data_IF_076513072238
#
_entry.id   IF_076513072238
#
_cell.length_a   1.000
_cell.length_b   1.000
_cell.length_c   1.000
_cell.angle_alpha   90.00
_cell.angle_beta   90.00
_cell.angle_gamma   90.00
#
_symmetry.space_group_name_H-M   'P 1'
#
loop_
_entity.id
_entity.type
_entity.pdbx_description
1 polymer ?
#
# COMPACT_ATOMS: atom_id res chain seq x y z
N UNK A 1 19.69 20.62 11.29
CA UNK A 1 19.25 21.48 12.13
C UNK A 1 17.87 21.49 11.88
N UNK A 2 17.31 21.10 13.61
CA UNK A 2 15.75 20.85 13.46
C UNK A 2 15.44 21.70 13.88
N UNK A 3 14.94 22.76 13.16
CA UNK A 3 13.68 23.34 14.29
C UNK A 3 12.80 23.68 15.04
N UNK A 4 13.03 22.90 15.83
CA UNK A 4 12.01 22.87 17.25
C UNK A 4 10.85 23.92 17.16
N UNK A 5 10.07 23.80 16.71
CA UNK A 5 8.83 24.89 16.62
C UNK A 5 8.18 24.72 17.60
N UNK A 6 7.89 25.18 18.80
CA UNK A 6 7.41 25.24 20.01
C UNK A 6 6.25 26.01 19.27
N UNK A 7 5.18 25.83 18.69
CA UNK A 7 3.78 25.66 18.33
C UNK A 7 2.64 24.73 19.40
N UNK A 8 2.64 25.26 20.38
CA UNK A 8 1.78 24.50 21.59
C UNK A 8 0.99 25.62 22.07
N UNK A 9 0.28 26.30 21.40
CA UNK A 9 -0.57 27.53 22.45
C UNK A 9 -2.48 27.79 21.55
N UNK A 10 -2.08 27.63 20.59
CA UNK A 10 -3.84 28.05 20.32
C UNK A 10 -4.23 27.12 19.28
N UNK A 11 -3.76 25.65 18.66
CA UNK A 11 -4.06 24.28 18.24
C UNK A 11 -4.90 23.81 19.32
N UNK A 12 -3.73 23.53 20.34
CA UNK A 12 -4.65 22.96 21.58
C UNK A 12 -5.58 23.50 22.35
N UNK A 13 -5.28 25.10 22.81
CA UNK A 13 -6.52 25.70 22.82
C UNK A 13 -7.98 25.33 21.95
N UNK A 14 -8.02 25.76 20.65
CA UNK A 14 -9.08 24.95 20.06
C UNK A 14 -9.17 23.79 19.45
N UNK A 15 -8.94 22.75 20.30
CA UNK A 15 -8.81 21.34 20.21
C UNK A 15 -9.63 20.92 21.58
N UNK A 16 -8.90 21.75 22.23
CA UNK A 16 -9.65 21.58 23.75
C UNK A 16 -10.86 22.51 23.60
N UNK A 17 -11.12 23.00 22.88
CA UNK A 17 -12.83 23.86 23.05
C UNK A 17 -13.31 23.22 22.17
N UNK A 18 -12.90 22.57 21.12
CA UNK A 18 -13.98 21.38 20.43
C UNK A 18 -14.03 20.06 20.99
N UNK A 19 -13.08 20.18 21.80
CA UNK A 19 -13.45 18.33 22.65
C UNK A 19 -14.35 18.97 23.69
N UNK A 20 -14.24 20.22 24.55
CA UNK A 20 -15.73 20.13 25.59
C UNK A 20 -16.72 20.52 24.52
N UNK A 21 -16.82 21.29 23.34
CA UNK A 21 -17.98 21.19 22.51
C UNK A 21 -18.74 19.94 22.23
N UNK A 22 -18.24 19.02 21.91
CA UNK A 22 -19.05 17.30 21.40
C UNK A 22 -19.02 16.57 22.58
N UNK A 23 -18.24 17.16 23.86
CA UNK A 23 -18.43 16.56 25.02
C UNK A 23 -19.73 17.15 25.45
N UNK A 24 -20.17 18.65 25.10
CA UNK A 24 -21.45 18.87 25.66
C UNK A 24 -22.71 18.52 24.89
N UNK A 25 -22.51 18.25 23.22
CA UNK A 25 -23.44 17.52 22.53
C UNK A 25 -23.47 15.98 23.31
N UNK A 26 -22.71 15.26 23.26
CA UNK A 26 -22.55 14.01 23.84
C UNK A 26 -23.57 14.12 25.41
N UNK A 27 -22.95 15.03 26.00
CA UNK A 27 -24.05 14.88 27.42
C UNK A 27 -25.53 15.45 26.91
N UNK A 28 -26.12 16.46 25.93
CA UNK A 28 -26.88 16.29 25.85
C UNK A 28 -27.84 15.15 25.17
N UNK A 29 -27.11 14.51 24.25
CA UNK A 29 -27.67 13.12 23.29
C UNK A 29 -27.90 11.93 24.80
N UNK A 30 -26.79 11.93 25.59
CA UNK A 30 -27.25 11.31 26.79
C UNK A 30 -28.49 11.45 27.61
N UNK A 31 -28.52 12.48 28.09
CA UNK A 31 -29.99 13.00 29.01
C UNK A 31 -31.04 12.94 28.15
N UNK A 32 -30.93 13.01 26.70
CA UNK A 32 -32.40 13.01 25.84
C UNK A 32 -32.29 10.57 26.05
N UNK A 33 -31.37 10.51 25.53
CA UNK A 33 -31.67 8.76 25.73
C UNK A 33 -32.30 8.44 27.41
N UNK A 34 -31.68 9.22 28.63
CA UNK A 34 -32.60 9.01 29.80
C UNK A 34 -33.59 9.37 29.90
N UNK A 35 -34.38 10.51 28.99
CA UNK A 35 -35.64 10.36 29.13
C UNK A 35 -36.86 9.53 28.51
N UNK A 36 -35.92 8.76 27.63
CA UNK A 36 -36.55 7.51 26.70
C UNK A 36 -36.73 6.20 27.34
N UNK A 37 -35.70 6.15 28.25
CA UNK A 37 -35.81 4.84 29.05
C UNK A 37 -36.04 4.82 30.61
N UNK A 38 -37.31 5.55 30.83
CA UNK A 38 -38.11 5.36 31.68
C UNK A 38 -39.04 4.61 31.64
N UNK A 39 -39.43 3.62 30.39
CA UNK A 39 -40.60 2.88 30.72
C UNK A 39 -40.57 1.79 30.38
N UNK A 40 -39.19 1.11 30.34
CA UNK A 40 -39.41 -0.50 30.62
C UNK A 40 -38.31 -0.54 32.21
N UNK A 41 -39.56 -1.47 32.82
CA UNK A 41 -38.80 -1.51 34.29
C UNK A 41 -38.20 -2.97 33.76
N UNK A 42 -36.94 -3.35 33.74
CA UNK A 42 -36.22 -3.89 34.58
C UNK A 42 -35.25 -3.80 35.31
N UNK A 43 -34.99 -4.51 36.62
CA UNK A 43 -33.85 -4.08 37.87
C UNK A 43 -32.48 -4.06 37.63
N UNK A 44 -32.36 -2.79 37.14
CA UNK A 44 -30.99 -2.51 36.59
C UNK A 44 -30.40 -1.25 37.86
N UNK A 45 -29.55 -1.39 38.87
CA UNK A 45 -28.85 0.08 39.78
C UNK A 45 -28.07 0.67 39.07
N UNK A 46 -28.33 2.36 39.25
CA UNK A 46 -28.37 3.22 38.26
C UNK A 46 -27.10 3.89 38.66
N UNK A 47 -26.87 3.49 39.94
CA UNK A 47 -25.61 4.22 40.61
C UNK A 47 -24.70 3.01 40.00
N UNK A 48 -24.26 1.95 40.19
CA UNK A 48 -23.13 1.50 39.35
C UNK A 48 -22.30 1.68 37.92
N UNK A 49 -23.98 1.58 37.00
CA UNK A 49 -23.34 2.45 35.63
C UNK A 49 -22.81 4.20 35.66
N UNK A 50 -23.63 4.84 36.60
CA UNK A 50 -22.64 6.33 36.52
C UNK A 50 -21.22 6.08 36.66
N UNK A 51 -21.02 5.43 37.89
CA UNK A 51 -19.65 4.70 38.44
C UNK A 51 -18.62 4.30 37.61
N UNK A 52 -19.46 3.36 36.40
CA UNK A 52 -18.46 2.73 35.67
C UNK A 52 -18.32 3.64 34.45
N UNK A 53 -19.49 4.57 34.32
CA UNK A 53 -19.18 5.39 33.14
C UNK A 53 -18.41 6.70 33.46
N UNK A 54 -18.32 7.11 34.49
CA UNK A 54 -17.22 8.24 34.63
C UNK A 54 -16.05 7.52 35.13
N UNK A 55 -15.81 6.37 35.89
CA UNK A 55 -14.73 5.57 35.62
C UNK A 55 -13.80 5.56 34.15
N UNK A 56 -14.98 5.02 32.96
CA UNK A 56 -14.42 5.23 31.93
C UNK A 56 -13.91 6.50 31.34
N UNK A 57 -14.89 7.22 31.78
CA UNK A 57 -14.57 8.88 30.47
C UNK A 57 -13.28 9.50 31.82
N UNK A 58 -12.85 9.06 32.45
CA UNK A 58 -11.73 9.35 33.72
C UNK A 58 -10.28 9.29 33.18
N UNK A 59 -10.83 7.55 32.62
CA UNK A 59 -9.52 6.33 32.04
C UNK A 59 -9.23 7.31 30.28
N UNK A 60 -10.71 7.91 30.01
CA UNK A 60 -10.54 8.16 28.45
C UNK A 60 -9.73 9.91 28.49
N UNK A 61 -10.15 10.58 29.77
CA UNK A 61 -9.50 11.65 29.56
C UNK A 61 -8.12 11.79 30.50
N UNK A 62 -7.47 10.92 31.04
CA UNK A 62 -6.06 10.61 31.39
C UNK A 62 -5.36 9.83 30.73
N UNK A 63 -5.93 9.23 29.51
CA UNK A 63 -5.54 8.48 28.68
C UNK A 63 -4.54 9.21 27.86
N UNK A 64 -2.94 9.30 27.63
CA UNK A 64 -2.38 10.61 26.61
C UNK A 64 -2.78 10.27 25.17
N UNK A 65 -3.25 11.13 24.62
CA UNK A 65 -3.83 11.35 23.40
C UNK A 65 -2.70 11.15 22.48
N UNK A 66 -1.36 10.66 22.63
CA UNK A 66 -0.26 10.35 22.04
C UNK A 66 0.09 8.85 22.86
N UNK A 67 -0.51 7.84 22.92
CA UNK A 67 0.29 7.04 23.37
C UNK A 67 1.38 6.26 22.42
N UNK A 68 2.48 6.84 23.10
CA UNK A 68 3.54 6.30 22.12
C UNK A 68 3.85 4.56 21.41
N UNK A 69 3.52 5.02 19.76
CA UNK A 69 3.16 3.49 19.32
C UNK A 69 4.42 2.46 20.14
N UNK A 70 5.05 2.95 21.04
CA UNK A 70 6.62 1.75 21.82
C UNK A 70 5.44 1.18 22.64
N UNK A 71 4.63 1.64 23.20
CA UNK A 71 4.04 1.59 24.60
C UNK A 71 2.82 -0.02 24.53
N UNK A 72 2.13 0.50 23.21
CA UNK A 72 1.30 0.02 22.97
C UNK A 72 2.16 -1.79 22.28
N UNK A 73 3.18 -1.46 21.53
CA UNK A 73 4.47 -2.61 21.54
C UNK A 73 4.85 -3.58 22.57
N UNK A 74 5.09 -2.60 23.82
CA UNK A 74 5.74 -3.48 24.88
C UNK A 74 4.89 -4.48 25.25
N UNK A 75 3.08 -4.24 25.44
CA UNK A 75 2.35 -5.10 26.16
C UNK A 75 1.36 -5.81 25.01
N UNK A 76 1.93 -5.69 23.79
CA UNK A 76 2.06 -7.43 22.81
C UNK A 76 2.21 -8.53 23.49
N UNK A 77 2.09 -9.02 23.45
CA UNK A 77 2.31 -10.79 23.63
C UNK A 77 3.10 -10.62 22.60
N UNK A 78 4.06 -12.28 22.19
CA UNK A 78 4.76 -12.73 20.88
C UNK A 78 4.14 -12.12 19.80
N UNK A 79 4.80 -11.19 18.81
CA UNK A 79 4.44 -10.56 17.88
C UNK A 79 4.08 -11.70 16.81
N UNK A 80 2.71 -10.97 16.58
CA UNK A 80 1.80 -11.98 15.90
C UNK A 80 3.05 -12.46 14.41
N UNK A 81 3.48 -13.54 14.18
CA UNK A 81 3.72 -14.42 13.14
C UNK A 81 3.07 -14.30 11.71
N UNK A 82 2.80 -13.37 11.41
CA UNK A 82 1.70 -14.03 9.90
C UNK A 82 2.22 -14.48 8.59
N UNK A 83 1.80 -15.66 8.20
CA UNK A 83 2.27 -16.92 7.49
C UNK A 83 3.21 -16.37 6.34
N UNK A 84 2.97 -15.12 6.02
CA UNK A 84 3.55 -14.80 4.13
C UNK A 84 4.27 -13.16 4.73
N UNK A 85 4.90 -13.16 5.77
CA UNK A 85 5.55 -12.14 6.03
C UNK A 85 7.09 -12.14 5.81
N UNK A 86 7.58 -12.32 4.66
CA UNK A 86 9.12 -12.60 4.92
C UNK A 86 10.51 -11.37 5.15
N UNK A 87 10.03 -10.80 6.63
CA UNK A 87 11.06 -9.77 7.03
C UNK A 87 12.17 -9.90 7.76
N UNK A 88 12.86 -9.97 7.41
CA UNK A 88 14.20 -10.08 8.01
C UNK A 88 14.77 -9.34 8.92
N UNK A 89 14.46 -7.72 8.92
CA UNK A 89 14.88 -6.85 9.41
C UNK A 89 13.90 -6.66 11.16
N UNK A 90 12.51 -6.96 10.46
CA UNK A 90 11.56 -7.41 11.71
C UNK A 90 12.13 -8.39 12.72
N UNK A 91 12.82 -8.97 12.32
CA UNK A 91 13.18 -10.36 13.29
C UNK A 91 14.90 -10.04 13.75
N UNK A 92 15.30 -9.34 13.33
CA UNK A 92 16.70 -8.49 13.53
C UNK A 92 16.51 -7.96 14.62
N UNK A 93 15.18 -6.77 14.74
CA UNK A 93 14.58 -6.01 15.86
C UNK A 93 14.26 -6.39 16.84
N UNK A 94 13.76 -7.65 17.02
CA UNK A 94 13.53 -8.54 18.41
C UNK A 94 14.74 -9.12 19.05
N UNK A 95 15.59 -8.99 18.36
CA UNK A 95 16.63 -9.13 18.75
C UNK A 95 18.02 -8.64 19.66
N UNK A 96 17.56 -7.16 19.14
CA UNK A 96 18.61 -6.10 19.34
C UNK A 96 17.78 -5.13 20.41
N UNK A 97 17.34 -6.11 21.75
CA UNK A 97 16.70 -4.72 22.45
C UNK A 97 17.67 -3.65 23.01
N UNK A 98 16.76 -2.86 23.06
CA UNK A 98 16.83 -1.29 22.71
C UNK A 98 17.46 -0.06 22.23
N UNK A 99 16.41 0.41 21.31
CA UNK A 99 16.84 1.56 20.66
C UNK A 99 16.12 2.71 21.50
N UNK A 100 16.81 3.69 22.24
CA UNK A 100 16.32 4.42 22.75
C UNK A 100 16.71 5.57 21.88
N UNK A 101 15.90 6.63 21.28
CA UNK A 101 16.09 7.75 20.59
C UNK A 101 16.33 7.44 19.47
N UNK A 102 16.51 9.13 18.65
CA UNK A 102 15.74 9.29 16.82
C UNK A 102 16.83 8.32 16.03
N UNK A 103 18.36 7.24 16.67
CA UNK A 103 18.84 6.46 15.82
C UNK A 103 17.87 5.40 15.12
N UNK A 104 18.07 5.68 13.53
CA UNK A 104 17.65 4.80 12.69
C UNK A 104 18.37 3.57 12.79
N UNK A 105 18.36 2.16 13.26
CA UNK A 105 19.46 1.15 13.06
C UNK A 105 19.84 1.20 11.58
N UNK A 106 21.10 1.01 11.84
CA UNK A 106 21.36 0.92 10.27
C UNK A 106 21.25 -0.80 10.17
N UNK A 107 21.39 -1.66 8.66
CA UNK A 107 21.57 -3.02 8.37
C UNK A 107 22.82 -3.42 8.68
N UNK A 108 22.82 -4.66 8.88
CA UNK A 108 23.93 -5.12 9.58
C UNK A 108 25.00 -5.29 8.15
N UNK A 109 25.95 -4.80 8.60
CA UNK A 109 27.21 -4.83 7.07
C UNK A 109 27.47 -3.58 6.47
N UNK A 110 26.53 -2.44 7.41
CA UNK A 110 26.78 -1.15 6.76
C UNK A 110 28.43 -0.75 7.19
N UNK A 111 28.70 -0.08 5.99
CA UNK A 111 30.04 0.65 6.24
C UNK A 111 30.04 1.97 6.27
N UNK A 112 30.76 3.15 7.29
CA UNK A 112 30.65 4.53 7.35
C UNK A 112 32.02 4.66 7.06
N UNK A 113 32.28 5.69 5.66
CA UNK A 113 33.69 6.84 5.63
C UNK A 113 32.75 8.19 6.22
N UNK A 114 33.91 8.85 6.42
CA UNK A 114 33.90 10.06 6.97
C UNK A 114 34.85 11.19 5.98
N UNK A 115 34.71 11.81 5.50
CA UNK A 115 35.65 12.93 5.00
C UNK A 115 35.12 14.20 5.05
N UNK A 116 36.20 15.49 4.72
CA UNK A 116 36.46 16.66 4.71
C UNK A 116 34.88 17.16 4.50
N UNK A 117 35.17 16.76 3.14
CA UNK A 117 33.42 17.49 2.57
C UNK A 117 31.89 17.03 2.61
N UNK A 118 32.31 15.49 3.17
CA UNK A 118 31.03 14.57 3.04
C UNK A 118 31.12 13.18 4.06
N UNK A 119 29.96 12.51 4.25
CA UNK A 119 29.64 11.34 4.87
C UNK A 119 29.04 10.51 4.18
N UNK A 120 30.03 9.29 3.69
CA UNK A 120 29.55 8.05 3.20
C UNK A 120 29.09 6.81 3.65
N UNK A 121 27.56 6.80 3.89
CA UNK A 121 27.14 5.26 4.58
C UNK A 121 26.83 4.37 3.06
N UNK A 122 27.28 3.20 3.61
CA UNK A 122 27.00 2.35 2.37
C UNK A 122 26.71 1.13 2.79
N UNK A 123 24.97 0.51 2.27
CA UNK A 123 24.74 -0.83 2.78
C UNK A 123 24.61 -2.09 1.61
N UNK A 124 25.29 -2.55 1.94
CA UNK A 124 25.31 -3.75 0.90
C UNK A 124 24.51 -4.61 0.86
N UNK A 125 24.27 -4.69 -0.85
CA UNK A 125 22.89 -5.94 -1.31
C UNK A 125 22.77 -6.78 -0.24
N UNK A 126 21.29 -7.13 0.12
CA UNK A 126 20.98 -7.96 0.67
C UNK A 126 21.23 -9.45 0.08
N UNK A 127 21.80 -10.30 0.38
CA UNK A 127 22.61 -11.33 -0.59
C UNK A 127 21.04 -12.41 -0.59
N UNK A 128 20.55 -12.93 -1.50
CA UNK A 128 20.16 -13.93 -1.61
C UNK A 128 20.24 -15.19 -0.82
N UNK A 129 18.82 -14.89 -0.02
CA UNK A 129 19.50 -15.59 1.47
C UNK A 129 19.22 -17.41 0.75
N UNK A 130 19.87 -18.47 1.01
CA UNK A 130 19.94 -19.47 1.39
C UNK A 130 18.92 -20.16 2.08
N UNK A 131 17.98 -19.65 2.58
CA UNK A 131 17.03 -20.12 3.76
C UNK A 131 15.97 -20.96 2.59
N UNK A 132 15.33 -21.90 3.60
CA UNK A 132 14.41 -22.75 2.94
C UNK A 132 13.41 -22.26 2.73
N UNK A 133 12.84 -20.83 2.96
CA UNK A 133 12.10 -19.74 2.45
C UNK A 133 12.39 -19.23 1.24
N UNK A 134 13.51 -19.07 0.64
CA UNK A 134 13.68 -18.67 -0.29
C UNK A 134 13.80 -20.06 -1.22
N UNK A 135 13.57 -20.79 -1.02
CA UNK A 135 13.84 -21.66 -2.02
C UNK A 135 12.77 -23.02 -2.54
N UNK A 136 11.44 -22.18 -2.49
CA UNK A 136 10.07 -22.56 -3.26
C UNK A 136 9.98 -22.67 -4.26
N UNK A 137 9.60 -23.61 -4.57
CA UNK A 137 9.43 -24.32 -6.17
C UNK A 137 8.76 -23.59 -6.73
N UNK A 138 9.57 -23.29 -8.14
CA UNK A 138 8.49 -22.41 -9.01
C UNK A 138 7.48 -23.11 -9.50
N UNK A 139 6.22 -22.64 -9.59
CA UNK A 139 4.77 -23.03 -10.01
C UNK A 139 4.58 -23.54 -11.33
N UNK A 140 5.09 -24.26 -12.38
CA UNK A 140 5.02 -24.58 -13.80
C UNK A 140 3.85 -23.47 -13.93
N UNK A 141 3.28 -22.95 -15.28
CA UNK A 141 2.44 -22.67 -15.88
C UNK A 141 1.47 -23.74 -16.30
N UNK A 142 2.42 -24.80 -16.55
CA UNK A 142 0.95 -25.90 -17.03
C UNK A 142 0.21 -26.28 -16.05
N UNK A 143 0.48 -26.18 -14.55
CA UNK A 143 -0.15 -26.72 -13.62
C UNK A 143 -1.44 -24.97 -13.22
N UNK A 144 -1.66 -24.42 -14.22
CA UNK A 144 -2.59 -23.33 -14.05
C UNK A 144 -3.55 -23.95 -15.20
N UNK A 145 -4.65 -23.48 -14.70
CA UNK A 145 -6.24 -24.09 -15.67
C UNK A 145 -5.71 -23.22 -17.23
N UNK A 146 -6.53 -24.21 -17.56
CA UNK A 146 -5.92 -23.56 -19.29
C UNK A 146 -6.52 -22.56 -19.93
N UNK A 147 -7.41 -21.52 -19.22
CA UNK A 147 -7.88 -20.07 -19.02
C UNK A 147 -6.85 -19.32 -18.86
N UNK A 148 -6.37 -19.78 -17.68
CA UNK A 148 -5.31 -18.69 -17.06
C UNK A 148 -4.32 -18.95 -18.14
N UNK A 149 -3.68 -20.18 -18.36
CA UNK A 149 -2.79 -20.36 -18.92
C UNK A 149 -2.24 -19.66 -20.15
N UNK A 150 -3.73 -18.95 -21.39
CA UNK A 150 -3.90 -18.24 -22.11
C UNK A 150 -3.04 -16.87 -22.21
N UNK A 151 -3.44 -16.31 -20.49
CA UNK A 151 -2.62 -15.00 -20.60
C UNK A 151 -1.51 -15.18 -20.03
N UNK A 152 -0.82 -16.41 -19.59
CA UNK A 152 1.02 -16.64 -19.55
C UNK A 152 1.16 -16.86 -20.38
N UNK A 153 1.10 -16.80 -21.88
CA UNK A 153 1.56 -17.46 -23.11
C UNK A 153 3.42 -17.18 -23.22
N UNK A 154 4.09 -17.96 -22.84
CA UNK A 154 5.66 -17.49 -23.59
C UNK A 154 5.85 -17.79 -21.83
N UNK A 155 5.53 -17.75 -20.96
CA UNK A 155 6.63 -18.20 -19.58
C UNK A 155 6.21 -19.67 -19.43
N UNK A 156 7.35 -19.66 -18.67
CA UNK A 156 7.73 -21.77 -18.70
C UNK A 156 7.20 -21.62 -17.26
N UNK A 157 7.25 -20.53 -16.79
CA UNK A 157 7.15 -20.95 -14.81
C UNK A 157 6.36 -19.70 -14.12
N UNK A 158 6.15 -19.44 -13.21
CA UNK A 158 5.94 -18.42 -11.97
C UNK A 158 7.09 -18.21 -11.17
N UNK A 159 7.49 -16.94 -10.81
CA UNK A 159 8.65 -16.91 -9.91
C UNK A 159 8.34 -16.93 -8.68
N UNK A 160 9.01 -16.89 -8.38
CA UNK A 160 8.96 -17.13 -6.58
C UNK A 160 7.84 -16.76 -5.52
N UNK A 161 7.98 -15.33 -5.86
CA UNK A 161 6.89 -14.22 -5.34
C UNK A 161 5.72 -14.74 -5.84
N UNK A 162 5.11 -14.49 -7.36
CA UNK A 162 4.34 -14.95 -8.18
C UNK A 162 3.61 -16.09 -7.24
N UNK A 163 4.63 -17.68 -7.12
CA UNK A 163 4.44 -18.82 -6.83
C UNK A 163 3.52 -18.54 -5.56
N UNK A 164 4.22 -17.70 -4.36
CA UNK A 164 3.65 -18.04 -3.35
C UNK A 164 2.21 -17.54 -3.00
N UNK A 165 2.04 -16.42 -3.79
CA UNK A 165 1.08 -15.63 -4.41
C UNK A 165 -0.01 -16.47 -4.72
N UNK A 166 -0.11 -17.37 -5.72
CA UNK A 166 -0.34 -17.80 -6.55
C UNK A 166 -2.03 -18.40 -6.00
N UNK A 167 -1.61 -19.16 -5.10
CA UNK A 167 -2.88 -20.02 -4.95
C UNK A 167 -4.04 -18.54 -4.19
N UNK A 168 -3.63 -18.25 -3.28
CA UNK A 168 -4.36 -16.96 -2.80
C UNK A 168 -5.33 -15.93 -3.57
N UNK A 169 -4.30 -15.54 -4.56
CA UNK A 169 -4.64 -14.80 -6.12
C UNK A 169 -5.48 -15.15 -7.11
N UNK A 170 -5.72 -16.55 -6.85
CA UNK A 170 -5.52 -17.43 -8.47
C UNK A 170 -7.34 -18.58 -7.93
N UNK A 171 -7.20 -18.38 -6.61
CA UNK A 171 -8.32 -19.51 -6.21
C UNK A 171 -9.20 -18.71 -5.22
N UNK A 172 -9.10 -17.79 -4.65
CA UNK A 172 -9.45 -17.02 -3.39
C UNK A 172 -10.47 -15.82 -4.59
N UNK A 173 -11.11 -15.05 -3.52
CA UNK A 173 -11.98 -13.78 -3.57
C UNK A 173 -10.91 -12.97 -2.20
N UNK A 174 -10.34 -13.58 -1.38
CA UNK A 174 -10.11 -12.51 -0.19
C UNK A 174 -8.89 -10.94 -1.36
N UNK A 175 -9.26 -9.97 -0.33
CA UNK A 175 -8.14 -8.83 -0.32
C UNK A 175 -6.98 -9.29 -0.43
N UNK A 176 -5.77 -8.77 -1.53
CA UNK A 176 -4.70 -9.01 -1.18
C UNK A 176 -3.41 -7.63 -0.94
N UNK A 177 -2.83 -7.51 -0.21
CA UNK A 177 -1.57 -6.41 -0.52
C UNK A 177 -0.65 -7.43 -0.32
N UNK A 178 0.49 -7.23 -1.33
CA UNK A 178 1.49 -7.56 -1.87
C UNK A 178 2.30 -6.75 -1.96
N UNK A 179 3.23 -6.12 -0.57
CA UNK A 179 4.57 -5.74 -0.13
C UNK A 179 5.58 -6.62 -0.97
N UNK A 180 6.25 -6.31 -2.41
CA UNK A 180 7.61 -6.63 -3.11
C UNK A 180 8.15 -6.06 -3.83
N UNK A 181 9.87 -5.62 -3.44
CA UNK A 181 10.76 -4.99 -4.46
C UNK A 181 10.62 -4.55 -5.76
N UNK A 182 10.54 -3.55 -6.02
CA UNK A 182 10.70 -3.01 -7.25
C UNK A 182 11.41 -3.88 -8.96
N UNK A 183 10.48 -4.70 -9.93
CA UNK A 183 11.21 -5.72 -10.83
C UNK A 183 10.81 -7.08 -10.14
N UNK A 184 10.56 -7.12 -9.35
CA UNK A 184 9.91 -8.88 -8.55
C UNK A 184 8.43 -9.09 -9.37
N UNK A 185 8.32 -8.26 -10.20
CA UNK A 185 7.28 -8.91 -11.30
C UNK A 185 5.56 -9.18 -10.00
N UNK A 186 5.23 -7.70 -9.84
CA UNK A 186 4.11 -7.73 -9.29
C UNK A 186 2.85 -7.82 -10.27
N UNK A 187 3.27 -7.27 -11.37
CA UNK A 187 2.14 -6.73 -12.75
C UNK A 187 1.62 -8.22 -13.03
N UNK A 188 2.20 -9.46 -12.57
CA UNK A 188 2.00 -10.79 -12.93
C UNK A 188 1.40 -11.73 -11.98
N UNK A 189 0.91 -11.03 -10.80
CA UNK A 189 0.16 -10.85 -9.62
C UNK A 189 -1.05 -10.62 -9.72
N UNK A 190 -0.76 -9.38 -10.27
CA UNK A 190 -2.51 -8.52 -10.76
C UNK A 190 -3.19 -9.18 -11.98
N UNK A 191 -2.63 -10.04 -12.86
CA UNK A 191 -2.99 -10.97 -13.52
C UNK A 191 -3.28 -12.11 -13.60
N UNK A 192 -2.94 -12.85 -12.48
CA UNK A 192 -3.86 -14.03 -11.77
C UNK A 192 -5.02 -13.48 -10.97
N UNK A 193 -4.93 -12.35 -10.33
CA UNK A 193 -6.34 -11.66 -9.61
C UNK A 193 -7.52 -11.74 -10.95
N UNK A 194 -6.94 -10.96 -12.21
CA UNK A 194 -7.73 -10.76 -12.82
C UNK A 194 -8.03 -12.06 -13.79
N UNK A 195 -7.25 -13.05 -13.72
CA UNK A 195 -7.55 -14.58 -14.53
C UNK A 195 -8.67 -14.85 -13.14
N UNK A 196 -8.61 -15.02 -11.63
CA UNK A 196 -9.67 -15.40 -10.99
C UNK A 196 -11.19 -14.22 -11.47
N UNK A 197 -10.75 -13.30 -11.30
CA UNK A 197 -12.46 -12.61 -11.44
C UNK A 197 -12.85 -12.91 -13.18
N UNK A 198 -12.13 -13.08 -14.18
CA UNK A 198 -12.49 -13.75 -15.45
C UNK A 198 -13.52 -15.18 -14.90
N UNK A 199 -12.58 -16.15 -14.20
CA UNK A 199 -13.24 -17.64 -13.95
C UNK A 199 -14.22 -17.10 -13.33
N UNK A 200 -14.41 -16.64 -12.41
CA UNK A 200 -15.85 -16.79 -11.49
C UNK A 200 -16.99 -16.11 -13.19
N UNK A 201 -16.74 -15.30 -13.47
CA UNK A 201 -17.56 -15.32 -14.70
C UNK A 201 -17.75 -16.20 -16.07
N UNK A 202 -17.40 -17.41 -15.82
CA UNK A 202 -17.19 -18.46 -16.98
C UNK A 202 -18.75 -18.96 -16.36
N UNK A 203 -20.21 -18.85 -17.28
CA UNK A 203 -20.69 -19.61 -17.53
C UNK A 203 -21.01 -20.92 -19.01
N UNK A 204 -20.98 -22.26 -18.62
CA UNK A 204 -21.31 -22.57 -19.44
C UNK A 204 -20.48 -22.74 -20.69
N UNK A 205 -18.65 -22.35 -20.29
CA UNK A 205 -17.48 -22.39 -21.10
C UNK A 205 -17.57 -20.68 -21.94
N UNK A 206 -18.44 -19.90 -21.40
CA UNK A 206 -18.23 -18.34 -22.09
C UNK A 206 -18.20 -18.08 -21.13
N UNK A 207 -17.66 -16.42 -21.19
CA UNK A 207 -17.09 -15.31 -20.30
C UNK A 207 -18.38 -14.13 -20.44
N UNK A 208 -19.13 -14.47 -19.51
CA UNK A 208 -20.49 -13.33 -19.46
C UNK A 208 -19.45 -11.75 -19.17
N UNK A 209 -19.36 -11.11 -20.36
CA UNK A 209 -18.39 -9.83 -20.38
C UNK A 209 -19.56 -8.76 -20.39
N UNK A 210 -20.37 -8.72 -19.76
CA UNK A 210 -21.45 -7.92 -19.31
C UNK A 210 -21.88 -7.73 -17.88
N UNK A 211 -21.30 -8.90 -17.46
CA UNK A 211 -21.39 -8.80 -15.65
C UNK A 211 -20.69 -8.00 -14.69
N UNK A 212 -18.91 -8.38 -15.09
CA UNK A 212 -17.98 -7.63 -14.58
C UNK A 212 -17.38 -6.58 -15.38
N UNK A 213 -16.54 -5.77 -14.34
CA UNK A 213 -15.73 -4.86 -14.76
C UNK A 213 -14.61 -5.06 -13.65
N UNK A 214 -13.18 -4.66 -14.56
CA UNK A 214 -11.58 -4.35 -13.63
C UNK A 214 -11.47 -3.45 -13.82
N UNK A 215 -10.92 -2.55 -12.54
CA UNK A 215 -10.41 -1.72 -12.71
C UNK A 215 -8.80 -1.55 -12.07
N UNK A 216 -7.74 -0.92 -12.73
CA UNK A 216 -6.54 -1.19 -12.58
C UNK A 216 -5.96 0.44 -12.41
N UNK A 217 -5.64 0.80 -11.05
CA UNK A 217 -5.23 2.17 -10.91
C UNK A 217 -3.42 2.23 -11.19
N UNK A 218 -3.64 2.74 -11.87
CA UNK A 218 -1.88 3.07 -12.25
C UNK A 218 -1.60 4.40 -11.38
N UNK A 219 -0.50 4.28 -10.90
CA UNK A 219 0.08 5.73 -10.56
C UNK A 219 0.23 7.00 -11.23
N UNK A 220 0.32 6.43 -12.47
CA UNK A 220 0.88 7.86 -13.59
C UNK A 220 0.16 7.43 -14.96
N UNK A 221 -0.14 8.41 -15.83
CA UNK A 221 -0.50 8.30 -17.48
C UNK A 221 0.36 7.98 -17.97
N UNK A 222 1.61 7.82 -17.58
CA UNK A 222 2.27 6.97 -18.69
C UNK A 222 2.21 5.46 -18.61
N UNK A 223 2.43 4.93 -17.30
CA UNK A 223 2.40 4.35 -17.15
C UNK A 223 0.98 2.99 -17.14
N UNK A 224 -0.30 3.92 -17.40
CA UNK A 224 -1.63 3.36 -17.35
C UNK A 224 -1.55 3.08 -18.77
N UNK A 225 -1.18 3.94 -19.94
CA UNK A 225 -1.36 3.83 -21.47
C UNK A 225 -0.20 2.36 -21.80
N UNK A 226 1.04 1.78 -20.77
CA UNK A 226 1.77 0.70 -21.00
C UNK A 226 0.89 -0.30 -20.31
N UNK A 227 0.54 -0.34 -19.00
CA UNK A 227 -0.38 -1.56 -18.32
C UNK A 227 -2.00 -1.64 -19.47
N UNK A 228 -2.18 -0.55 -19.85
CA UNK A 228 -3.50 -1.24 -21.13
C UNK A 228 -3.11 -1.98 -22.33
N UNK A 229 -2.17 -1.59 -22.58
CA UNK A 229 -1.49 -2.04 -23.89
C UNK A 229 -0.54 -3.55 -23.62
N UNK A 230 -0.43 -3.90 -22.13
CA UNK A 230 0.35 -5.08 -21.55
C UNK A 230 -0.28 -6.06 -21.56
N UNK A 231 -1.64 -5.97 -20.56
CA UNK A 231 -2.99 -6.61 -20.22
C UNK A 231 -3.79 -6.92 -21.61
N UNK A 232 -3.83 -5.47 -22.57
CA UNK A 232 -4.95 -5.73 -23.71
C UNK A 232 -3.98 -6.89 -24.56
N UNK A 233 -2.86 -7.17 -24.99
CA UNK A 233 -1.85 -8.37 -25.51
C UNK A 233 -2.48 -9.20 -24.99
N UNK A 234 -2.25 -9.85 -23.74
CA UNK A 234 -2.40 -10.83 -22.67
C UNK A 234 -3.95 -11.32 -22.57
N UNK A 235 -4.98 -10.29 -22.52
CA UNK A 235 -6.42 -10.92 -22.84
C UNK A 235 -7.12 -10.79 -23.92
N UNK A 236 -6.43 -10.49 -25.20
CA UNK A 236 -6.64 -10.75 -26.46
C UNK A 236 -7.32 -12.42 -27.06
N UNK A 237 -6.45 -12.90 -26.33
CA UNK A 237 -7.19 -14.52 -26.69
C UNK A 237 -8.19 -15.13 -25.97
N UNK A 238 -8.46 -14.38 -24.81
CA UNK A 238 -10.15 -14.45 -24.31
C UNK A 238 -10.96 -13.22 -25.04
N UNK A 239 -10.89 -12.46 -26.01
CA UNK A 239 -11.63 -11.62 -26.53
C UNK A 239 -12.10 -10.65 -25.68
N UNK A 240 -11.21 -10.68 -24.77
CA UNK A 240 -11.63 -8.99 -23.39
C UNK A 240 -10.80 -7.96 -23.85
N UNK A 241 -12.01 -7.20 -23.41
CA UNK A 241 -11.18 -5.45 -24.12
C UNK A 241 -11.00 -4.94 -23.17
N UNK A 242 -9.47 -4.11 -23.05
CA UNK A 242 -8.41 -3.47 -22.08
C UNK A 242 -8.41 -2.10 -22.56
N UNK A 243 -8.96 -0.85 -21.86
CA UNK A 243 -8.96 0.45 -22.43
C UNK A 243 -8.38 1.47 -21.35
N UNK A 244 -7.82 2.11 -21.63
CA UNK A 244 -7.28 3.22 -21.07
C UNK A 244 -8.60 4.25 -20.22
N UNK A 245 -8.52 4.23 -19.65
CA UNK A 245 -9.31 5.99 -19.28
C UNK A 245 -8.53 6.67 -17.98
N UNK A 246 -8.03 7.61 -19.10
CA UNK A 246 -7.38 8.89 -18.00
C UNK A 246 -7.79 10.27 -18.24
N UNK A 247 -7.20 11.09 -17.58
CA UNK A 247 -7.41 12.63 -17.73
C UNK A 247 -7.65 13.06 -19.42
N UNK A 248 -6.94 12.92 -20.31
CA UNK A 248 -6.60 12.99 -21.39
C UNK A 248 -7.47 12.20 -22.82
N UNK A 249 -8.10 11.34 -21.54
CA UNK A 249 -9.36 10.41 -23.00
C UNK A 249 -10.63 10.58 -21.97
N UNK A 250 -11.50 10.09 -22.49
CA UNK A 250 -12.90 10.36 -22.99
C UNK A 250 -13.42 9.34 -23.76
N UNK A 251 -14.06 8.02 -22.94
CA UNK A 251 -14.63 6.80 -23.52
C UNK A 251 -16.38 7.25 -23.36
N UNK A 252 -16.85 6.76 -24.32
CA UNK A 252 -18.27 6.66 -24.66
C UNK A 252 -18.71 5.63 -23.84
N UNK A 253 -19.92 6.03 -23.11
CA UNK A 253 -20.88 5.11 -22.80
C UNK A 253 -21.22 3.71 -23.19
N UNK A 254 -21.15 3.53 -24.66
CA UNK A 254 -20.81 2.25 -25.47
C UNK A 254 -19.71 2.06 -25.52
N UNK A 255 -18.23 2.43 -25.37
CA UNK A 255 -17.43 1.98 -25.18
C UNK A 255 -16.87 1.33 -24.15
N UNK A 256 -17.40 1.89 -22.91
CA UNK A 256 -16.87 1.41 -21.80
C UNK A 256 -17.93 0.23 -21.42
N UNK A 257 -19.30 0.12 -22.13
CA UNK A 257 -19.87 -1.04 -21.90
C UNK A 257 -19.31 -2.45 -22.59
N UNK A 258 -18.60 -2.24 -23.63
CA UNK A 258 -17.89 -3.07 -24.81
C UNK A 258 -16.60 -3.07 -23.45
N UNK A 259 -16.25 -2.74 -22.73
CA UNK A 259 -14.42 -2.92 -21.95
C UNK A 259 -15.06 -3.63 -20.78
N UNK A 260 -13.83 -4.71 -20.77
CA UNK A 260 -13.66 -4.95 -19.50
C UNK A 260 -12.96 -4.96 -18.06
N UNK A 261 -11.82 -4.45 -18.81
CA UNK A 261 -11.00 -3.62 -18.30
C UNK A 261 -10.43 -2.49 -18.36
N UNK A 262 -10.89 -1.89 -17.04
CA UNK A 262 -10.07 -0.29 -17.66
C UNK A 262 -8.94 0.43 -16.56
N UNK A 263 -8.17 0.67 -16.94
CA UNK A 263 -6.77 1.28 -16.39
C UNK A 263 -6.74 2.67 -16.41
N UNK A 264 -6.08 3.02 -15.18
CA UNK A 264 -6.86 4.61 -15.43
C UNK A 264 -5.72 4.86 -14.06
N UNK A 265 -6.31 6.91 -13.43
CA UNK A 265 -5.45 6.96 -12.61
C UNK A 265 -6.19 7.41 -11.41
N UNK A 266 -5.72 7.85 -10.07
CA UNK A 266 -6.52 7.79 -9.41
C UNK A 266 -7.30 8.97 -9.93
N UNK A 267 -7.00 9.85 -9.95
CA UNK A 267 -7.73 11.59 -9.88
C UNK A 267 -8.60 10.72 -11.32
N UNK A 268 -8.37 10.63 -12.05
CA UNK A 268 -9.60 9.82 -13.15
C UNK A 268 -10.96 8.85 -12.41
N UNK A 269 -10.34 8.22 -11.65
CA UNK A 269 -11.28 6.84 -10.89
C UNK A 269 -12.10 7.64 -9.68
N UNK A 270 -11.57 8.41 -9.16
CA UNK A 270 -12.02 9.38 -8.46
C UNK A 270 -13.65 9.97 -8.95
N UNK A 271 -12.63 11.29 -9.68
CA UNK A 271 -13.98 11.76 -10.77
C UNK A 271 -14.84 10.64 -11.26
N UNK A 272 -14.92 9.60 -11.61
CA UNK A 272 -16.13 9.21 -12.80
C UNK A 272 -16.85 8.18 -11.43
N UNK A 273 -16.37 8.07 -10.09
CA UNK A 273 -17.43 7.28 -9.20
C UNK A 273 -17.54 7.85 -8.40
N UNK A 274 -17.40 9.77 -8.13
CA UNK A 274 -18.66 10.53 -7.87
C UNK A 274 -19.53 11.02 -8.82
N UNK A 275 -19.80 10.59 -9.90
CA UNK A 275 -20.44 11.55 -11.45
C UNK A 275 -21.45 10.40 -10.91
N UNK A 276 -22.80 11.14 -10.25
CA UNK A 276 -24.05 10.27 -10.15
C UNK A 276 -24.61 9.74 -11.56
N UNK A 277 -24.26 9.60 -12.83
CA UNK A 277 -24.59 9.19 -14.05
C UNK A 277 -24.09 7.75 -14.15
N UNK A 278 -23.03 7.29 -13.22
CA UNK A 278 -21.61 6.28 -13.69
C UNK A 278 -21.99 5.29 -12.84
N UNK A 279 -22.93 5.41 -11.89
CA UNK A 279 -23.22 4.21 -10.44
C UNK A 279 -23.12 3.14 -11.56
N UNK A 280 -23.61 2.94 -12.64
CA UNK A 280 -24.09 1.68 -13.35
C UNK A 280 -22.26 1.05 -13.47
N UNK A 281 -21.71 1.83 -14.07
CA UNK A 281 -19.74 1.46 -13.92
C UNK A 281 -19.92 0.92 -12.65
N UNK A 282 -19.74 1.70 -11.67
CA UNK A 282 -18.66 1.58 -10.46
C UNK A 282 -19.90 0.06 -10.29
N UNK A 283 -21.07 -0.29 -10.11
CA UNK A 283 -22.11 -1.23 -9.91
C UNK A 283 -21.54 -2.53 -10.68
N UNK A 284 -20.59 -2.91 -11.50
CA UNK A 284 -20.27 -3.79 -12.43
C UNK A 284 -18.99 -4.02 -12.08
N UNK A 285 -18.48 -2.93 -11.43
CA UNK A 285 -16.70 -3.53 -10.78
C UNK A 285 -16.75 -4.88 -9.76
N UNK A 286 -16.05 -5.62 -10.10
CA UNK A 286 -15.65 -6.93 -9.14
C UNK A 286 -14.54 -6.65 -8.86
N UNK A 287 -13.08 -6.08 -9.44
CA UNK A 287 -11.92 -6.36 -9.04
C UNK A 287 -11.07 -4.50 -8.93
N UNK A 288 -11.01 -4.46 -7.95
CA UNK A 288 -10.04 -2.99 -8.24
C UNK A 288 -8.91 -3.39 -7.66
N UNK A 289 -7.67 -3.27 -8.58
CA UNK A 289 -6.66 -3.28 -8.32
C UNK A 289 -5.92 -1.81 -8.24
N UNK A 290 -5.00 -1.80 -6.75
CA UNK A 290 -4.07 -0.32 -6.57
C UNK A 290 -2.94 -0.87 -6.83
N UNK A 291 -2.04 0.18 -8.08
CA UNK A 291 -0.78 -0.18 -8.09
C UNK A 291 -0.59 1.25 -7.54
N UNK A 292 1.26 0.78 -6.85
CA UNK A 292 2.06 1.73 -5.85
C UNK A 292 0.98 2.26 -4.92
N UNK A 293 0.40 1.36 -4.27
CA UNK A 293 0.04 1.71 -3.06
C UNK A 293 0.63 2.51 -1.86
N UNK A 294 2.28 2.49 -1.91
CA UNK A 294 2.74 3.02 -0.83
C UNK A 294 2.62 4.71 -1.00
N UNK A 295 2.40 5.15 -2.33
CA UNK A 295 2.13 6.58 -2.55
C UNK A 295 0.75 7.15 -1.36
N UNK A 296 0.14 6.36 -0.69
CA UNK A 296 -0.58 6.95 0.29
C UNK A 296 -0.23 8.05 1.06
N UNK A 297 1.31 8.24 1.33
CA UNK A 297 1.97 8.69 2.18
C UNK A 297 2.54 10.17 1.10
N UNK A 298 1.87 10.50 0.02
CA UNK A 298 2.55 11.35 -1.05
C UNK A 298 1.23 12.23 -1.18
N UNK A 299 1.77 13.49 -1.77
CA UNK A 299 -0.26 14.42 -2.33
C UNK A 299 -0.78 13.47 -2.91
N UNK A 300 -0.96 12.00 -3.35
CA UNK A 300 -2.05 11.72 -4.31
C UNK A 300 -2.77 11.17 -2.89
N UNK A 301 -2.06 10.47 -1.61
CA UNK A 301 -2.37 9.71 -0.36
C UNK A 301 -4.63 10.37 -0.34
N UNK A 302 -4.82 11.07 -0.20
CA UNK A 302 -6.00 11.70 -0.07
C UNK A 302 -7.03 10.84 -1.32
N UNK A 303 -6.43 11.09 -2.03
CA UNK A 303 -7.49 10.75 -3.27
C UNK A 303 -7.52 9.32 -3.35
N UNK A 304 -6.59 8.33 -2.98
CA UNK A 304 -6.73 6.76 -3.04
C UNK A 304 -6.96 6.54 -1.59
N UNK A 305 -7.00 7.37 -0.45
CA UNK A 305 -7.75 7.06 0.60
C UNK A 305 -9.30 7.23 0.34
N UNK A 306 -9.95 8.36 -0.05
CA UNK A 306 -11.05 8.56 -0.53
C UNK A 306 -12.00 7.78 -1.73
N UNK A 307 -11.36 6.63 -2.54
CA UNK A 307 -11.07 6.00 -3.24
C UNK A 307 -11.68 4.59 -3.03
N UNK A 308 -10.55 3.96 -2.25
CA UNK A 308 -10.86 2.91 -1.41
C UNK A 308 -11.95 3.10 -0.22
N UNK A 309 -12.25 4.48 0.34
CA UNK A 309 -13.43 4.33 1.79
C UNK A 309 -14.67 4.48 0.56
N UNK A 310 -14.90 5.20 -0.77
CA UNK A 310 -16.04 4.80 -1.80
C UNK A 310 -16.35 3.45 -1.85
N UNK A 311 -15.21 2.93 -2.30
CA UNK A 311 -15.51 1.11 -2.87
C UNK A 311 -15.91 0.41 -1.74
N UNK A 312 -15.18 0.56 -0.13
CA UNK A 312 -15.78 -0.31 0.56
C UNK A 312 -16.98 0.32 0.82
N UNK A 313 -17.41 1.20 1.15
CA UNK A 313 -19.27 1.60 1.40
C UNK A 313 -19.94 1.20 0.29
N UNK A 314 -19.49 1.46 -1.31
CA UNK A 314 -20.16 0.78 -1.95
C UNK A 314 -20.72 -1.34 -2.40
N UNK A 315 -19.55 -1.91 -1.48
CA UNK A 315 -19.77 -3.26 -1.48
C UNK A 315 -20.74 -3.33 0.09
N UNK A 316 -20.78 -2.09 1.14
CA UNK A 316 -21.27 -2.49 1.79
C UNK A 316 -23.05 -2.07 1.66
N UNK A 317 -22.69 -1.14 1.09
CA UNK A 317 -24.44 -0.69 0.13
C UNK A 317 -25.08 -1.58 -0.50
N UNK A 318 -24.52 -2.04 -1.68
CA UNK A 318 -24.57 -3.45 -2.61
C UNK A 318 -24.75 -4.42 -2.68
N UNK A 319 -24.34 -5.03 -1.22
CA UNK A 319 -24.10 -6.16 -0.71
C UNK A 319 -23.13 -7.28 -1.89
N UNK A 320 -22.47 -6.77 -3.07
CA UNK A 320 -21.65 -7.11 -4.31
C UNK A 320 -20.46 -6.84 -3.68
N UNK A 321 -19.81 -8.36 -3.35
CA UNK A 321 -18.41 -8.28 -3.60
C UNK A 321 -17.61 -7.37 -4.60
N UNK A 322 -16.55 -6.58 -3.82
CA UNK A 322 -15.56 -5.69 -4.83
C UNK A 322 -14.32 -6.45 -3.99
N UNK A 323 -13.57 -6.98 -5.16
CA UNK A 323 -12.07 -7.62 -4.06
C UNK A 323 -11.48 -6.43 -4.60
N UNK A 324 -10.29 -5.97 -3.61
CA UNK A 324 -9.81 -5.30 -3.48
C UNK A 324 -7.73 -5.22 -3.64
N UNK A 325 -7.25 -5.54 -4.47
CA UNK A 325 -6.10 -5.93 -4.51
C UNK A 325 -4.71 -4.59 -4.51
N UNK A 326 -4.31 -4.55 -3.71
CA UNK A 326 -2.84 -3.82 -3.34
C UNK A 326 -1.69 -4.17 -3.72
N UNK A 327 -1.10 -3.44 -4.75
CA UNK A 327 0.28 -4.21 -5.09
C UNK A 327 1.26 -2.63 -4.34
N UNK A 328 2.26 -3.03 -3.88
CA UNK A 328 3.02 -2.09 -3.24
C UNK A 328 4.84 -2.42 -3.61
N UNK A 329 5.42 -1.23 -3.21
CA UNK A 329 6.87 -1.59 -2.60
C UNK A 329 6.93 -2.39 -1.03
N UNK A 330 8.51 -2.16 -0.60
CA UNK A 330 8.34 -2.88 0.63
C UNK A 330 8.23 -1.86 1.52
N UNK A 331 7.05 -1.70 2.41
CA UNK A 331 6.78 -0.59 3.30
C UNK A 331 6.83 -1.14 4.50
N UNK A 332 7.41 -0.28 5.29
CA UNK A 332 7.54 -0.90 7.17
C UNK A 332 6.00 -0.48 7.93
N UNK A 333 5.26 -0.25 7.44
CA UNK A 333 3.64 -0.22 7.67
C UNK A 333 2.76 -1.03 7.31
N UNK A 334 3.39 -2.07 6.35
CA UNK A 334 2.39 -2.80 5.99
C UNK A 334 1.26 -3.67 6.34
N UNK A 335 1.35 -3.52 7.75
CA UNK A 335 -0.03 -3.90 8.39
C UNK A 335 -0.75 -3.07 8.41
N UNK A 336 -0.64 -1.54 8.69
CA UNK A 336 -1.81 -0.59 8.70
C UNK A 336 -2.29 -0.74 7.06
N UNK A 337 -1.54 -0.64 6.58
CA UNK A 337 -1.99 -0.14 4.94
C UNK A 337 -3.22 -1.61 4.82
N UNK A 338 -2.70 -3.53 5.01
CA UNK A 338 -3.49 -4.45 4.76
C UNK A 338 -4.86 -4.20 5.60
N UNK A 339 -5.00 -3.26 6.80
CA UNK A 339 -6.17 -2.98 7.49
C UNK A 339 -6.67 -1.91 6.57
N UNK A 340 -5.95 -0.90 6.64
CA UNK A 340 -6.54 -0.14 5.69
C UNK A 340 -7.78 -0.88 4.46
N UNK A 341 -6.63 -1.46 3.71
CA UNK A 341 -7.33 -2.15 2.64
C UNK A 341 -8.39 -3.27 2.84
N UNK A 342 -8.58 -3.98 4.05
CA UNK A 342 -9.68 -4.38 4.36
C UNK A 342 -8.90 -5.79 4.27
N UNK A 343 -7.55 -6.31 4.24
CA UNK A 343 -7.22 -7.36 3.84
C UNK A 343 -7.03 -8.02 5.12
N UNK A 344 -6.88 -9.36 5.06
CA UNK A 344 -6.79 -10.33 6.25
C UNK A 344 -5.73 -10.97 6.46
N UNK A 345 -4.93 -10.71 7.83
CA UNK A 345 -3.38 -10.26 8.03
C UNK A 345 -3.05 -11.79 7.31
N UNK A 346 -3.27 -12.77 7.56
CA UNK A 346 -3.64 -14.31 7.40
C UNK A 346 -3.48 -14.89 6.54
N UNK A 347 -4.19 -14.43 5.46
CA UNK A 347 -4.47 -14.78 4.07
C UNK A 347 -3.95 -14.10 2.80
N UNK A 348 -4.21 -12.60 3.46
CA UNK A 348 -3.78 -12.08 1.99
C UNK A 348 -3.04 -11.04 2.48
N UNK A 349 -1.76 -10.73 3.41
CA UNK A 349 -0.93 -10.45 3.30
C UNK A 349 0.26 -10.89 3.05
N UNK A 350 0.96 -10.47 1.88
CA UNK A 350 2.39 -10.98 1.22
C UNK A 350 3.29 -9.94 1.44
N UNK A 351 4.32 -10.18 2.48
CA UNK A 351 5.62 -8.87 2.44
C UNK A 351 6.82 -9.70 2.12
N UNK A 352 7.37 -9.13 0.88
CA UNK A 352 8.76 -9.93 0.54
C UNK A 352 9.56 -8.47 0.71
N UNK A 353 10.70 -8.74 1.25
CA UNK A 353 11.94 -7.99 1.70
C UNK A 353 13.03 -7.80 0.43
N UNK A 354 14.27 -7.42 0.85
CA UNK A 354 15.20 -7.34 -0.40
C UNK A 354 15.97 -8.51 -0.92
N UNK A 355 15.49 -9.53 0.10
CA UNK A 355 16.64 -11.15 -0.34
C UNK A 355 15.70 -11.69 -1.98
N UNK A 356 14.26 -11.08 -2.01
CA UNK A 356 13.48 -11.70 -3.23
C UNK A 356 13.63 -10.53 -4.43
N UNK A 357 14.42 -9.81 -4.24
CA UNK A 357 15.01 -8.63 -5.21
C UNK A 357 15.41 -9.98 -6.68
N UNK A 358 15.32 -9.50 -7.66
CA UNK A 358 15.73 -9.90 -8.79
C UNK A 358 17.17 -9.59 -9.14
N UNK A 359 17.70 -8.76 -8.94
CA UNK A 359 18.59 -8.34 -8.98
C UNK A 359 19.18 -7.76 -7.53
N UNK A 360 20.45 -8.11 -6.99
CA UNK A 360 20.64 -7.49 -5.35
C UNK A 360 20.77 -5.59 -5.62
N UNK A 361 20.36 -5.09 -5.00
CA UNK A 361 21.00 -3.60 -4.42
C UNK A 361 21.15 -3.74 -3.20
N UNK A 362 22.68 -2.53 -4.02
CA UNK A 362 23.79 -1.96 -2.75
C UNK A 362 23.24 -0.67 -2.91
N UNK A 363 23.50 0.12 -1.53
CA UNK A 363 23.14 1.58 -1.39
C UNK A 363 23.99 2.58 -0.81
N UNK A 364 24.19 3.42 -1.85
CA UNK A 364 25.35 4.40 -0.88
C UNK A 364 24.66 5.79 -0.60
N UNK A 365 24.36 6.43 0.42
CA UNK A 365 24.08 7.26 0.81
C UNK A 365 25.28 8.50 0.65
N UNK A 366 25.58 9.62 -0.01
CA UNK A 366 26.13 10.64 0.51
C UNK A 366 25.89 11.65 1.04
N UNK A 367 26.26 12.39 2.49
CA UNK A 367 26.21 13.08 2.86
C UNK A 367 26.87 14.96 3.33
N UNK A 368 26.26 15.82 2.39
CA UNK A 368 27.46 16.89 1.86
C UNK A 368 27.28 17.38 3.25
N UNK A 369 28.22 17.73 3.87
CA UNK A 369 28.73 18.59 5.20
C UNK A 369 28.72 20.27 4.73
N UNK A 370 28.67 20.34 3.69
CA UNK A 370 28.65 22.04 3.33
C UNK A 370 27.03 22.56 4.21
N UNK A 371 27.06 23.81 4.68
CA UNK A 371 25.81 24.61 4.92
C UNK A 371 25.26 25.48 3.85
N UNK A 372 26.48 25.60 3.42
CA UNK A 372 25.66 27.38 2.07
C UNK A 372 25.73 26.33 1.01
N UNK A 373 24.23 26.71 0.50
CA UNK A 373 23.49 26.02 -0.39
C UNK A 373 24.12 26.13 -1.65
N UNK A 374 24.76 27.15 -2.01
CA UNK A 374 25.45 27.29 -3.23
C UNK A 374 26.85 26.14 -3.45
N UNK A 375 27.81 26.49 -2.65
CA UNK A 375 28.47 25.45 -2.08
C UNK A 375 28.19 24.09 -2.33
N UNK A 376 27.58 23.86 -1.26
CA UNK A 376 26.31 22.57 -1.28
C UNK A 376 26.37 21.97 -2.13
N UNK A 377 25.61 22.67 -3.56
CA UNK A 377 25.24 22.42 -4.76
C UNK A 377 26.24 21.89 -5.57
N UNK A 378 27.56 22.96 -5.34
CA UNK A 378 28.18 22.42 -6.45
C UNK A 378 29.53 21.23 -5.40
N UNK A 379 29.67 21.01 -4.16
CA UNK A 379 30.04 19.66 -3.92
C UNK A 379 29.81 18.70 -3.85
N UNK A 380 28.23 18.72 -4.57
CA UNK A 380 27.45 17.31 -4.80
C UNK A 380 27.69 16.97 -6.04
N UNK A 381 27.32 18.05 -6.82
CA UNK A 381 27.90 17.92 -8.23
C UNK A 381 29.40 17.54 -8.89
N UNK A 382 30.10 18.23 -7.97
CA UNK A 382 31.98 17.69 -8.11
C UNK A 382 31.33 15.99 -7.68
N UNK A 383 30.97 15.28 -6.27
CA UNK A 383 30.74 14.46 -6.14
C UNK A 383 30.22 13.16 -6.94
N UNK A 384 28.96 13.46 -7.52
CA UNK A 384 28.45 12.71 -8.46
C UNK A 384 29.28 12.63 -9.39
N UNK A 385 30.02 13.63 -10.11
CA UNK A 385 30.61 13.29 -11.55
C UNK A 385 32.01 12.83 -10.88
N UNK A 386 32.50 12.80 -9.81
CA UNK A 386 33.86 11.64 -9.45
C UNK A 386 33.18 10.48 -9.44
N UNK A 387 31.75 9.95 -8.58
CA UNK A 387 31.35 8.64 -8.68
C UNK A 387 31.01 8.07 -9.86
N UNK A 388 30.58 8.99 -10.74
CA UNK A 388 29.58 8.47 -12.01
C UNK A 388 31.36 7.95 -12.93
N UNK A 389 32.41 8.90 -12.91
CA UNK A 389 33.51 8.60 -13.61
C UNK A 389 34.09 6.85 -12.76
N UNK A 390 34.32 7.31 -11.48
CA UNK A 390 34.81 5.51 -10.95
C UNK A 390 34.13 4.59 -11.53
N UNK A 391 32.50 4.89 -11.49
CA UNK A 391 31.54 3.61 -12.00
C UNK A 391 31.83 3.25 -13.09
N UNK A 392 32.23 4.48 -14.57
CA UNK A 392 32.11 4.09 -15.89
C UNK A 392 33.71 3.45 -15.69
N UNK A 393 34.96 4.13 -15.09
CA UNK A 393 35.96 3.56 -15.06
C UNK A 393 36.18 1.70 -14.33
N UNK A 394 35.48 1.18 -13.95
CA UNK A 394 34.94 -0.04 -13.47
C UNK A 394 34.29 -0.68 -14.48
N UNK A 395 33.94 -0.43 -15.50
CA UNK A 395 33.04 -0.74 -16.65
C UNK A 395 31.39 -1.02 -16.75
N UNK A 396 30.88 -0.58 -15.16
CA UNK A 396 29.61 -0.27 -15.28
C UNK A 396 28.97 0.63 -15.90
N UNK A 397 27.53 0.13 -16.14
CA UNK A 397 26.77 1.10 -16.96
C UNK A 397 26.26 2.12 -15.46
N UNK A 398 26.07 3.44 -15.97
CA UNK A 398 25.56 4.34 -15.13
C UNK A 398 24.50 5.11 -15.83
N UNK A 399 23.37 5.60 -14.96
CA UNK A 399 22.35 6.40 -15.19
C UNK A 399 22.25 7.38 -14.41
N UNK A 400 22.37 8.89 -14.68
CA UNK A 400 22.19 10.13 -13.76
C UNK A 400 20.94 10.55 -13.90
N UNK A 401 19.97 10.67 -13.06
CA UNK A 401 19.31 11.06 -12.57
C UNK A 401 19.67 12.99 -12.47
N UNK A 402 19.48 14.29 -12.91
CA UNK A 402 19.85 15.46 -12.69
C UNK A 402 19.00 15.68 -11.49
N UNK A 403 19.45 16.66 -10.95
CA UNK A 403 18.88 17.30 -9.63
C UNK A 403 17.60 18.38 -10.34
N UNK A 404 16.79 17.82 -10.69
CA UNK A 404 15.82 18.41 -10.99
C UNK A 404 15.47 20.09 -10.30
N UNK A 405 15.32 20.83 -10.72
CA UNK A 405 14.94 22.69 -9.53
C UNK A 405 13.56 21.91 -8.91
N UNK A 406 13.41 21.27 -7.97
CA UNK A 406 12.17 21.13 -6.98
C UNK A 406 12.34 22.66 -6.23
N UNK A 407 11.47 23.05 -6.61
CA UNK A 407 11.43 24.44 -5.42
C UNK A 407 12.07 23.92 -4.22
N UNK A 408 12.79 24.70 -3.53
CA UNK A 408 12.67 24.42 -1.88
C UNK A 408 11.60 24.48 -0.86
N UNK A 409 11.57 22.97 -0.40
CA UNK A 409 10.28 23.33 0.32
C UNK A 409 10.97 24.39 1.79
#
# INVERSE_FOLDING_TARGET
>A
MFVQVTVQSEEEKALLKQARKEEKKINKLLSKADEEEEEEQLDFNPVDLRTKRQAALAMAMNAPLFKEREEVRANSGPAEEYPHVYDSLAKAKLTSGFVQGTKMALPAGFTRKDDKKYEEVTVPAMEKGSSPETREKRKPISELDEITQLAFKGMKSLNQIQSVVCDTALNTSENLLVCAPTGAGKTNVAMLCIMQAVRQHIEAGMIKKDQFKIVYVAPMKALAAEMAAGFGKRLEPLGLTVRELTGDMSLTKSEISQTQMLVTTPEKWDVVTRKPGDTQLAMLVRLLIIDEVHLLHGDRGPVLEALVARTLRQVEHSQKVIRVVGLSATLPNYIDVATFLRVNPYKGLFFFDGRFRPVPLAQTFIGVKQTNAWKQKADMEEICYERVVDFVKAGHQVTSVPFDKSPAL
#
